data_IF_230283159216
#
_entry.id   IF_230283159216
#
_cell.length_a   1.000
_cell.length_b   1.000
_cell.length_c   1.000
_cell.angle_alpha   90.00
_cell.angle_beta   90.00
_cell.angle_gamma   90.00
#
_symmetry.space_group_name_H-M   'P 1'
#
loop_
_entity.id
_entity.type
_entity.pdbx_description
1 polymer ?
#
# COMPACT_ATOMS: atom_id res chain seq x y z
N UNK A 1 -19.64 19.16 46.03
CA UNK A 1 -21.17 19.85 45.73
C UNK A 1 -21.93 19.18 44.54
N UNK A 2 -22.79 18.48 44.67
CA UNK A 2 -24.38 17.97 44.95
C UNK A 2 -24.58 18.08 43.45
N UNK A 3 -24.91 16.54 42.79
CA UNK A 3 -26.01 15.87 43.05
C UNK A 3 -26.98 16.56 42.03
N UNK A 4 -27.63 15.55 40.99
CA UNK A 4 -29.15 15.59 40.86
C UNK A 4 -29.23 14.59 39.79
N UNK A 5 -29.98 12.89 39.80
CA UNK A 5 -30.63 12.26 39.26
C UNK A 5 -31.77 12.43 40.13
N UNK A 6 -33.14 12.45 39.20
CA UNK A 6 -34.40 11.43 39.59
C UNK A 6 -34.66 10.72 37.61
N UNK A 7 -34.75 9.73 37.61
CA UNK A 7 -36.05 9.10 38.07
C UNK A 7 -37.57 9.02 37.46
N UNK A 8 -37.48 8.32 36.29
CA UNK A 8 -39.16 7.33 36.80
C UNK A 8 -39.75 7.45 35.34
N UNK A 9 -40.37 6.03 35.40
CA UNK A 9 -41.29 5.04 35.44
C UNK A 9 -42.07 5.33 34.00
N UNK A 10 -42.36 4.33 33.57
CA UNK A 10 -42.96 3.19 33.63
C UNK A 10 -44.84 3.31 32.80
N UNK A 11 -45.17 2.39 32.21
CA UNK A 11 -46.44 2.10 32.12
C UNK A 11 -47.00 1.15 30.65
N UNK A 12 -46.76 -0.18 29.74
CA UNK A 12 -47.70 -1.06 30.34
C UNK A 12 -48.73 -0.81 29.54
N UNK A 13 -49.21 -2.05 28.92
CA UNK A 13 -50.17 -2.59 28.39
C UNK A 13 -51.02 -2.69 27.08
N UNK A 14 -51.32 -3.23 26.40
CA UNK A 14 -52.66 -4.25 26.26
C UNK A 14 -52.46 -5.19 24.60
N UNK A 15 -53.16 -6.19 25.36
CA UNK A 15 -53.79 -7.31 24.09
C UNK A 15 -54.48 -6.91 23.19
N UNK A 16 -54.33 -7.28 21.88
CA UNK A 16 -55.48 -8.24 21.12
C UNK A 16 -55.40 -9.02 20.15
N UNK A 17 -55.73 -10.24 20.35
CA UNK A 17 -56.02 -11.31 19.70
C UNK A 17 -57.24 -10.82 18.44
N UNK A 18 -56.73 -11.27 17.45
CA UNK A 18 -58.45 -11.31 16.19
C UNK A 18 -57.85 -12.38 15.37
N UNK A 19 -57.77 -13.51 15.22
CA UNK A 19 -57.98 -14.72 14.22
C UNK A 19 -59.09 -14.62 13.58
N UNK A 20 -58.24 -14.48 11.81
CA UNK A 20 -59.52 -14.96 10.89
C UNK A 20 -58.48 -15.50 9.69
N UNK A 21 -59.20 -16.71 9.73
CA UNK A 21 -58.69 -18.04 8.35
C UNK A 21 -59.61 -17.14 7.29
N UNK A 22 -58.55 -17.27 6.13
CA UNK A 22 -58.86 -16.78 4.76
C UNK A 22 -58.11 -17.27 3.88
N UNK A 23 -58.73 -18.44 3.23
CA UNK A 23 -57.75 -19.44 1.77
C UNK A 23 -57.00 -18.50 0.91
N UNK A 24 -55.66 -19.59 0.78
CA UNK A 24 -55.34 -20.09 -0.77
C UNK A 24 -55.37 -18.82 -1.65
N UNK A 25 -54.50 -18.42 -2.08
CA UNK A 25 -54.20 -18.13 -3.29
C UNK A 25 -51.94 -17.19 -3.49
N UNK A 26 -51.51 -18.90 -3.79
CA UNK A 26 -50.33 -18.64 -4.60
C UNK A 26 -49.96 -17.75 -5.49
N UNK A 27 -49.12 -16.33 -4.75
CA UNK A 27 -48.09 -15.90 -6.10
C UNK A 27 -46.98 -16.56 -5.72
N UNK A 28 -46.59 -16.09 -6.95
CA UNK A 28 -44.75 -16.65 -7.49
C UNK A 28 -44.19 -15.82 -7.21
N UNK A 29 -43.61 -15.35 -5.76
CA UNK A 29 -42.86 -14.37 -5.94
C UNK A 29 -41.38 -14.73 -6.85
N UNK A 30 -41.25 -13.66 -7.64
CA UNK A 30 -39.74 -13.56 -7.91
C UNK A 30 -38.48 -13.58 -6.82
N UNK A 31 -37.97 -15.05 -6.77
CA UNK A 31 -36.61 -14.94 -6.11
C UNK A 31 -35.44 -14.66 -6.32
N UNK A 32 -35.27 -12.90 -5.69
CA UNK A 32 -34.39 -12.14 -5.84
C UNK A 32 -33.17 -12.64 -5.21
N UNK A 33 -32.32 -13.53 -5.26
CA UNK A 33 -31.25 -14.33 -5.31
C UNK A 33 -30.57 -12.80 -4.81
N UNK A 34 -29.89 -12.96 -3.87
CA UNK A 34 -28.87 -11.91 -3.12
C UNK A 34 -27.77 -12.15 -4.42
N UNK A 35 -27.24 -11.33 -4.99
CA UNK A 35 -26.29 -11.28 -6.36
C UNK A 35 -24.98 -11.57 -5.00
N UNK A 36 -24.54 -12.61 -4.61
CA UNK A 36 -23.28 -12.72 -3.85
C UNK A 36 -21.98 -11.80 -4.81
N UNK A 37 -21.93 -11.08 -3.50
CA UNK A 37 -20.77 -9.50 -4.61
C UNK A 37 -19.47 -11.29 -4.34
N UNK A 38 -18.92 -11.03 -5.33
CA UNK A 38 -17.57 -12.13 -5.69
C UNK A 38 -16.75 -11.39 -5.30
N UNK A 39 -16.46 -11.56 -3.98
CA UNK A 39 -15.20 -10.88 -3.40
C UNK A 39 -14.59 -11.39 -4.41
N UNK A 40 -13.44 -11.12 -4.91
CA UNK A 40 -12.53 -11.12 -5.71
C UNK A 40 -11.61 -11.57 -4.67
N UNK A 41 -10.52 -12.77 -4.91
CA UNK A 41 -9.56 -13.63 -3.89
C UNK A 41 -8.75 -12.30 -3.99
N UNK A 42 -7.86 -11.64 -2.78
CA UNK A 42 -7.17 -11.34 -2.49
C UNK A 42 -6.13 -11.80 -3.02
N UNK A 43 -5.15 -11.50 -4.10
CA UNK A 43 -3.78 -11.82 -4.54
C UNK A 43 -3.20 -13.08 -3.45
N UNK A 44 -2.97 -13.80 -3.58
CA UNK A 44 -2.03 -14.64 -2.77
C UNK A 44 -1.11 -14.03 -2.17
N UNK A 45 -0.83 -13.58 -0.95
CA UNK A 45 0.18 -13.01 -0.07
C UNK A 45 1.28 -13.90 -0.97
N UNK A 46 2.25 -13.52 -1.25
CA UNK A 46 3.86 -14.30 -1.94
C UNK A 46 4.68 -14.28 -0.60
N UNK A 47 4.05 -14.27 0.59
CA UNK A 47 4.69 -14.53 1.87
C UNK A 47 6.17 -13.49 1.99
N UNK A 48 5.65 -12.17 0.66
CA UNK A 48 6.75 -11.32 1.52
C UNK A 48 5.67 -10.11 2.12
N UNK A 49 6.51 -9.75 3.04
CA UNK A 49 5.88 -8.44 4.01
C UNK A 49 7.23 -7.12 3.89
N UNK A 50 6.10 -6.17 4.22
CA UNK A 50 7.68 -4.98 4.45
C UNK A 50 7.82 -4.45 6.27
N UNK A 51 8.69 -5.38 6.87
CA UNK A 51 8.93 -4.72 8.18
C UNK A 51 9.59 -3.08 8.59
N UNK A 52 9.26 -2.39 9.29
CA UNK A 52 9.55 -1.27 9.77
C UNK A 52 9.30 -0.14 8.39
N UNK A 53 8.89 -0.18 7.72
CA UNK A 53 8.62 -0.06 6.09
C UNK A 53 8.08 1.76 6.50
N UNK A 54 8.47 2.88 6.07
CA UNK A 54 7.65 3.84 6.22
C UNK A 54 8.33 4.71 4.36
N UNK A 55 7.45 5.75 4.27
CA UNK A 55 7.91 6.50 3.03
C UNK A 55 8.35 8.22 3.43
N UNK A 56 9.49 8.16 3.00
CA UNK A 56 9.80 9.84 3.53
C UNK A 56 9.00 10.84 3.09
N UNK A 57 8.42 11.60 3.75
CA UNK A 57 7.45 12.73 3.29
C UNK A 57 8.21 14.04 2.51
N UNK A 58 7.10 14.14 1.73
CA UNK A 58 7.78 15.19 0.53
C UNK A 58 6.84 17.06 1.06
N UNK A 59 6.41 16.91 1.48
CA UNK A 59 5.74 17.95 2.26
C UNK A 59 6.95 19.17 2.64
N UNK A 60 6.64 20.53 1.99
CA UNK A 60 7.41 21.41 2.28
C UNK A 60 9.02 21.20 1.51
N UNK A 61 8.97 20.28 1.09
CA UNK A 61 10.03 20.08 -0.60
C UNK A 61 9.81 21.08 -1.74
N UNK A 62 10.83 22.01 -2.17
CA UNK A 62 10.39 22.41 -3.64
C UNK A 62 10.67 21.63 -4.66
N UNK A 63 10.42 22.33 -5.71
CA UNK A 63 11.20 22.08 -7.31
C UNK A 63 10.86 20.21 -7.17
N UNK A 64 12.21 19.86 -8.15
CA UNK A 64 11.88 18.12 -8.67
C UNK A 64 11.87 16.98 -7.55
N UNK A 65 11.99 17.11 -6.25
CA UNK A 65 12.03 16.71 -5.26
C UNK A 65 11.06 16.42 -4.35
N UNK A 66 9.77 17.07 -4.63
CA UNK A 66 8.35 17.23 -4.29
C UNK A 66 7.70 16.36 -5.62
N UNK A 67 8.32 15.70 -6.34
CA UNK A 67 7.42 14.98 -7.18
C UNK A 67 8.17 13.15 -7.25
N UNK A 68 9.23 13.23 -6.49
CA UNK A 68 9.29 11.44 -5.71
C UNK A 68 9.63 11.61 -4.71
N UNK A 69 9.94 10.33 -3.76
CA UNK A 69 10.36 9.84 -2.66
C UNK A 69 10.67 8.36 -2.71
N UNK A 70 11.16 8.06 -1.65
CA UNK A 70 11.73 6.73 -1.27
C UNK A 70 11.21 6.19 -0.31
N UNK A 71 11.15 5.16 -0.59
CA UNK A 71 9.94 3.96 0.28
C UNK A 71 11.48 3.40 0.91
N UNK A 72 11.51 3.02 2.49
CA UNK A 72 12.60 1.91 3.12
C UNK A 72 11.73 1.38 4.21
N UNK A 73 12.58 0.20 4.51
CA UNK A 73 12.46 -1.23 5.49
C UNK A 73 12.75 -2.15 5.07
N UNK A 74 12.01 -3.43 6.03
CA UNK A 74 13.31 -4.52 5.62
C UNK A 74 12.17 -5.26 4.59
N UNK A 75 12.00 -6.16 3.84
CA UNK A 75 11.64 -6.81 3.06
C UNK A 75 11.79 -7.82 3.44
N UNK A 76 10.42 -9.11 3.56
CA UNK A 76 11.36 -10.43 4.64
C UNK A 76 9.94 -11.15 3.43
N UNK A 77 10.90 -12.50 3.01
CA UNK A 77 10.31 -13.79 2.30
C UNK A 77 9.89 -14.80 3.39
N UNK A 78 9.12 -14.89 3.27
CA UNK A 78 8.19 -15.79 4.76
C UNK A 78 8.07 -17.12 3.81
N UNK A 79 8.41 -17.29 2.85
CA UNK A 79 8.47 -18.73 1.80
C UNK A 79 9.75 -19.50 1.86
N UNK A 80 9.61 -20.42 1.51
CA UNK A 80 10.33 -21.53 1.12
C UNK A 80 11.35 -21.82 -0.60
N UNK A 81 11.03 -20.58 -0.98
CA UNK A 81 11.28 -20.43 -2.24
C UNK A 81 11.96 -19.29 -2.37
N UNK A 82 13.14 -18.69 -3.14
CA UNK A 82 13.33 -17.16 -3.78
C UNK A 82 12.26 -16.91 -4.09
N UNK A 83 12.15 -15.29 -3.56
CA UNK A 83 11.23 -14.41 -4.60
C UNK A 83 12.27 -13.17 -4.93
N UNK A 84 11.58 -13.21 -6.21
CA UNK A 84 12.21 -11.94 -7.01
C UNK A 84 11.33 -10.66 -7.10
N UNK A 85 11.37 -9.65 -6.64
CA UNK A 85 10.88 -8.56 -7.03
C UNK A 85 11.17 -7.56 -8.26
N UNK A 86 10.64 -7.57 -9.07
CA UNK A 86 10.64 -7.03 -10.70
C UNK A 86 10.39 -5.41 -10.71
N UNK A 87 9.72 -4.85 -9.90
CA UNK A 87 8.69 -3.64 -9.86
C UNK A 87 7.75 -3.18 -8.82
N UNK A 88 6.99 -2.47 -8.97
CA UNK A 88 5.90 -2.55 -8.56
C UNK A 88 5.23 -1.13 -9.12
N UNK A 89 4.22 -0.55 -8.20
CA UNK A 89 2.90 0.60 -8.81
C UNK A 89 2.33 0.90 -7.51
N UNK A 90 1.86 2.37 -7.44
CA UNK A 90 1.45 3.16 -6.37
C UNK A 90 0.62 3.90 -7.30
N UNK A 91 -1.03 3.74 -6.41
CA UNK A 91 -2.35 5.27 -6.68
C UNK A 91 -1.37 6.53 -6.38
N UNK A 92 -0.39 6.57 -5.55
CA UNK A 92 0.07 7.65 -5.50
C UNK A 92 1.47 8.18 -6.32
N UNK A 93 1.83 7.94 -7.18
CA UNK A 93 2.92 8.06 -8.12
C UNK A 93 2.68 7.39 -9.65
N UNK A 94 2.96 8.13 -10.30
CA UNK A 94 2.93 7.99 -12.08
C UNK A 94 3.78 6.35 -12.12
N UNK A 95 5.26 5.99 -11.11
CA UNK A 95 5.98 5.53 -11.54
C UNK A 95 6.44 4.76 -10.36
N UNK A 96 6.84 3.03 -10.23
CA UNK A 96 7.21 2.95 -8.67
C UNK A 96 8.90 1.85 -9.69
N UNK A 97 9.87 2.52 -9.18
CA UNK A 97 10.89 1.66 -9.72
C UNK A 97 11.77 1.29 -8.11
N UNK A 98 12.32 0.30 -8.66
CA UNK A 98 13.58 -0.50 -7.55
C UNK A 98 14.80 0.12 -7.91
N UNK A 99 15.43 0.97 -6.64
CA UNK A 99 16.43 1.49 -7.15
C UNK A 99 17.68 0.65 -6.01
N UNK A 100 18.87 0.87 -6.38
CA UNK A 100 20.03 0.68 -6.22
C UNK A 100 21.30 2.19 -5.86
N UNK A 101 22.13 1.67 -5.01
CA UNK A 101 23.67 2.58 -4.96
C UNK A 101 24.41 1.56 -5.19
N UNK A 102 25.24 2.37 -6.21
CA UNK A 102 26.51 1.56 -7.31
C UNK A 102 27.41 2.45 -6.86
N UNK A 103 28.89 2.01 -6.45
CA UNK A 103 30.16 2.69 -6.73
C UNK A 103 30.47 3.01 -8.43
N UNK A 104 30.43 4.28 -8.91
CA UNK A 104 31.26 4.49 -9.92
C UNK A 104 32.81 4.37 -9.95
N UNK A 105 33.95 3.99 -11.29
CA UNK A 105 34.85 4.40 -11.17
C UNK A 105 35.76 5.00 -10.59
N UNK A 106 35.11 6.20 -10.50
CA UNK A 106 35.89 7.57 -9.47
C UNK A 106 35.93 7.16 -7.87
N UNK A 107 35.03 5.89 -7.48
CA UNK A 107 34.87 5.97 -6.28
C UNK A 107 33.47 6.74 -5.72
N UNK A 108 32.87 7.99 -6.48
CA UNK A 108 31.20 7.94 -6.22
C UNK A 108 30.41 7.16 -6.11
N UNK A 109 29.36 7.89 -4.93
CA UNK A 109 28.18 6.63 -4.91
C UNK A 109 27.04 7.40 -6.29
N UNK A 110 26.43 6.80 -6.48
CA UNK A 110 25.39 6.67 -7.70
C UNK A 110 24.16 5.66 -7.83
N UNK A 111 22.92 6.51 -7.54
CA UNK A 111 21.47 5.67 -7.62
C UNK A 111 20.94 5.58 -8.87
N UNK A 112 20.84 4.57 -9.02
CA UNK A 112 20.54 3.79 -10.33
C UNK A 112 19.32 2.66 -10.16
N UNK A 113 18.58 2.81 -11.28
CA UNK A 113 17.63 1.87 -11.24
C UNK A 113 17.82 0.49 -11.18
N UNK A 114 17.90 -0.44 -10.47
CA UNK A 114 17.93 -1.95 -9.76
C UNK A 114 17.55 -2.57 -11.21
N UNK A 115 18.56 -2.54 -12.49
CA UNK A 115 18.44 -3.41 -14.18
C UNK A 115 17.82 -5.12 -13.34
N UNK A 116 18.11 -5.84 -12.42
CA UNK A 116 18.10 -7.49 -12.16
C UNK A 116 16.50 -7.42 -10.74
N UNK A 117 16.34 -6.11 -10.21
CA UNK A 117 15.28 -6.44 -9.42
C UNK A 117 16.01 -6.64 -8.10
N UNK A 118 15.28 -6.92 -7.16
CA UNK A 118 15.92 -7.56 -5.79
C UNK A 118 15.37 -9.37 -5.52
N UNK A 119 16.70 -9.94 -4.94
CA UNK A 119 16.30 -11.37 -4.67
C UNK A 119 15.78 -11.39 -3.12
N UNK A 120 15.30 -11.94 -2.64
CA UNK A 120 15.16 -12.11 -1.50
C UNK A 120 15.21 -13.93 -1.24
N UNK A 121 16.25 -13.94 -0.49
CA UNK A 121 16.56 -15.45 -0.39
C UNK A 121 14.89 -15.95 0.68
N UNK A 122 14.93 -17.99 0.62
CA UNK A 122 14.19 -18.15 1.22
C UNK A 122 14.33 -17.77 2.72
N UNK A 123 13.01 -17.55 3.35
CA UNK A 123 13.04 -17.23 4.98
C UNK A 123 13.87 -16.06 5.38
N UNK A 124 14.88 -15.29 4.22
CA UNK A 124 15.31 -14.15 4.56
C UNK A 124 14.85 -12.63 4.48
N UNK A 125 15.84 -11.78 4.27
CA UNK A 125 15.59 -10.43 4.73
C UNK A 125 16.14 -9.62 3.71
N UNK A 126 15.73 -8.51 2.95
CA UNK A 126 16.43 -7.58 2.17
C UNK A 126 16.22 -6.04 3.06
N UNK A 127 17.41 -5.42 3.00
CA UNK A 127 16.62 -4.04 3.75
C UNK A 127 16.79 -3.14 2.18
N UNK A 128 16.08 -2.15 2.80
CA UNK A 128 16.00 -1.06 2.11
C UNK A 128 16.13 0.56 3.42
N UNK A 129 17.85 0.99 2.53
CA UNK A 129 17.56 2.53 3.61
C UNK A 129 17.49 3.67 2.63
N UNK A 130 17.92 4.60 3.51
CA UNK A 130 18.15 6.15 2.91
C UNK A 130 20.00 5.99 2.49
N UNK A 131 20.17 6.00 1.41
CA UNK A 131 21.61 5.81 0.67
C UNK A 131 22.10 4.60 0.12
N UNK A 132 21.31 3.54 0.42
CA UNK A 132 21.19 2.44 -0.24
C UNK A 132 20.04 1.75 -1.16
N UNK A 133 20.26 0.70 -1.22
CA UNK A 133 18.71 -0.06 -2.25
C UNK A 133 17.46 0.36 -1.34
N UNK A 134 16.48 1.21 -2.11
CA UNK A 134 15.17 1.55 -2.12
C UNK A 134 14.05 1.27 -3.07
N UNK A 135 12.83 1.79 -2.78
CA UNK A 135 11.87 1.46 -3.62
C UNK A 135 11.61 3.17 -3.64
N UNK A 136 11.87 3.32 -5.29
CA UNK A 136 11.50 5.01 -5.64
C UNK A 136 10.40 5.43 -6.05
N UNK A 137 9.50 6.14 -5.72
CA UNK A 137 8.28 6.72 -6.19
C UNK A 137 8.25 7.75 -6.98
N UNK A 138 8.17 7.83 -8.17
CA UNK A 138 8.44 8.94 -8.79
C UNK A 138 6.78 9.29 -9.72
N UNK A 139 6.96 10.20 -10.22
CA UNK A 139 5.69 11.43 -10.51
C UNK A 139 4.63 10.94 -9.99
N UNK A 140 4.98 11.67 -8.01
CA UNK A 140 3.70 12.01 -7.10
C UNK A 140 2.82 12.83 -7.70
N UNK A 141 1.36 12.28 -7.21
CA UNK A 141 0.31 12.34 -8.21
C UNK A 141 -0.19 13.96 -6.52
N UNK A 142 0.60 14.16 -5.95
CA UNK A 142 0.37 14.81 -4.81
C UNK A 142 1.46 14.59 -3.65
N UNK A 143 2.25 15.89 -2.83
CA UNK A 143 2.98 15.78 -1.88
C UNK A 143 2.39 14.96 -0.55
N UNK A 144 3.60 14.13 -0.09
CA UNK A 144 3.38 13.10 0.77
C UNK A 144 3.24 13.88 1.88
N UNK A 145 2.09 13.84 3.00
CA UNK A 145 2.39 14.11 3.90
C UNK A 145 2.96 13.76 5.27
N UNK A 146 3.18 14.33 6.48
CA UNK A 146 4.16 13.66 7.54
C UNK A 146 2.44 12.98 7.71
N UNK A 147 2.77 11.46 8.63
CA UNK A 147 1.38 11.00 8.89
C UNK A 147 0.49 10.41 7.67
N UNK A 148 0.67 10.54 6.36
CA UNK A 148 -0.03 9.84 5.44
C UNK A 148 0.34 8.65 5.63
N UNK A 149 -0.21 7.53 5.10
CA UNK A 149 -0.48 6.44 4.76
C UNK A 149 0.03 6.25 3.17
N UNK A 150 0.74 5.40 2.02
CA UNK A 150 0.93 5.41 1.21
C UNK A 150 1.11 3.69 0.92
N UNK A 151 0.18 3.80 -0.04
CA UNK A 151 0.28 2.29 -0.58
C UNK A 151 0.93 1.76 -2.05
N UNK A 152 2.08 0.82 -2.07
CA UNK A 152 2.67 0.37 -2.73
C UNK A 152 2.45 -1.12 -2.94
N UNK A 153 2.50 -1.22 -4.39
CA UNK A 153 2.13 -2.87 -4.89
C UNK A 153 3.23 -3.24 -5.58
N UNK A 154 3.73 -4.14 -4.93
CA UNK A 154 5.47 -4.94 -5.64
C UNK A 154 5.08 -5.82 -6.48
N UNK A 155 5.73 -6.01 -7.46
CA UNK A 155 5.50 -7.09 -8.59
C UNK A 155 6.69 -7.96 -8.23
N UNK A 156 6.47 -9.43 -8.31
CA UNK A 156 7.13 -10.49 -7.88
C UNK A 156 6.51 -11.60 -9.22
N UNK A 157 7.50 -12.35 -9.32
CA UNK A 157 7.61 -13.58 -9.92
C UNK A 157 6.64 -14.53 -9.02
N UNK A 158 5.83 -14.26 -7.68
CA UNK A 158 5.41 -15.26 -7.75
C UNK A 158 3.77 -14.32 -7.35
N UNK A 159 3.45 -13.26 -7.93
CA UNK A 159 2.24 -12.41 -7.97
C UNK A 159 2.71 -11.05 -7.02
N UNK A 160 1.39 -9.97 -7.67
CA UNK A 160 1.83 -8.67 -6.57
C UNK A 160 1.60 -8.96 -5.39
N UNK A 161 2.23 -7.95 -4.20
CA UNK A 161 2.07 -7.86 -2.97
C UNK A 161 1.90 -6.44 -2.96
N UNK A 162 0.32 -6.08 -2.01
CA UNK A 162 0.47 -4.73 -1.62
C UNK A 162 0.60 -4.66 -0.16
N UNK A 163 1.92 -3.54 -0.33
CA UNK A 163 1.78 -2.88 1.08
C UNK A 163 1.58 -1.50 1.09
N UNK A 164 1.55 -1.37 2.54
CA UNK A 164 0.68 -0.24 3.21
C UNK A 164 1.66 0.80 4.32
N UNK A 165 2.08 1.60 4.13
CA UNK A 165 3.46 2.20 4.60
C UNK A 165 3.37 3.72 5.37
N UNK A 166 3.27 4.27 6.50
CA UNK A 166 3.57 5.87 6.91
C UNK A 166 3.96 6.12 6.44
N UNK A 167 3.90 7.43 5.74
CA UNK A 167 5.04 8.80 5.57
C UNK A 167 5.52 9.30 7.20
N UNK A 168 7.03 9.39 7.31
CA UNK A 168 7.78 9.96 7.64
C UNK A 168 8.26 11.55 7.38
N UNK A 169 8.64 12.35 8.36
CA UNK A 169 9.41 13.28 8.47
C UNK A 169 10.93 12.87 8.23
N UNK A 170 11.73 12.59 7.13
CA UNK A 170 13.60 12.23 7.26
C UNK A 170 13.93 13.36 6.65
N UNK A 171 14.92 14.23 7.17
CA UNK A 171 16.22 15.11 6.81
C UNK A 171 17.34 14.75 6.10
N UNK A 172 17.52 13.50 6.26
CA UNK A 172 18.81 12.96 5.42
C UNK A 172 18.86 12.26 4.43
N UNK A 173 19.62 12.22 3.43
CA UNK A 173 19.75 11.67 2.41
C UNK A 173 19.39 12.40 1.20
N UNK A 174 20.09 13.74 0.57
CA UNK A 174 20.09 14.76 -0.37
C UNK A 174 20.52 13.75 -1.57
N UNK A 175 20.22 12.86 -2.26
CA UNK A 175 20.50 11.71 -3.40
C UNK A 175 20.74 12.44 -4.55
N UNK A 176 21.37 12.74 -4.80
CA UNK A 176 21.45 13.17 -6.43
C UNK A 176 21.23 12.04 -7.86
N UNK A 177 19.49 12.23 -7.96
CA UNK A 177 19.55 11.33 -9.22
C UNK A 177 20.06 11.44 -10.05
N UNK A 178 20.45 10.55 -10.99
CA UNK A 178 20.91 10.94 -12.71
C UNK A 178 19.77 10.41 -13.32
N UNK A 179 19.01 11.56 -14.18
CA UNK A 179 17.84 11.45 -14.59
C UNK A 179 17.88 9.75 -15.65
N UNK A 180 17.48 9.19 -15.96
CA UNK A 180 17.15 8.24 -16.53
C UNK A 180 17.07 8.84 -18.02
N UNK A 181 17.92 8.34 -18.96
CA UNK A 181 17.32 9.29 -20.41
C UNK A 181 16.31 8.30 -20.95
N UNK A 182 15.78 9.10 -21.59
CA UNK A 182 14.68 9.35 -22.12
C UNK A 182 14.89 8.73 -23.58
N UNK A 183 14.31 7.46 -23.43
CA UNK A 183 14.87 7.49 -25.41
C UNK A 183 13.82 7.99 -25.71
N UNK A 184 14.49 8.88 -26.80
CA UNK A 184 14.35 9.58 -27.47
C UNK A 184 13.93 9.01 -28.98
N UNK A 185 12.45 8.48 -29.26
CA UNK A 185 11.98 8.06 -30.13
C UNK A 185 12.02 9.32 -31.72
N UNK A 186 13.54 9.21 -32.38
CA UNK A 186 13.99 10.18 -33.44
C UNK A 186 12.48 9.35 -34.39
N UNK A 187 11.77 10.47 -34.91
CA UNK A 187 10.96 10.07 -36.07
C UNK A 187 12.08 10.16 -37.34
#
# INVERSE_FOLDING_TARGET
MTMHRPLALAAAALLSLTAACGSSSTPTSPSTSPSASASTPAPATAGLTLEEGWVKATEGMGGGMAEMTGAFGILRNAGTQPLHVTGGWSPAAGRVELHETVKNASGSVQMQKAQNGFTIAPKGSFELTPGANHIMLIELTAPVKVGDTVRITLTTDAGDVALTVPARAFTGAQESYLPTPSASMSH
#
